data_IF_687335098275
#
_entry.id   IF_687335098275
#
_cell.length_a   1.000
_cell.length_b   1.000
_cell.length_c   1.000
_cell.angle_alpha   90.00
_cell.angle_beta   90.00
_cell.angle_gamma   90.00
#
_symmetry.space_group_name_H-M   'P 1'
#
loop_
_entity.id
_entity.type
_entity.pdbx_description
1 polymer ?
#
# COMPACT_ATOMS: atom_id res chain seq x y z
N UNK A 1 -24.59 30.53 28.16
CA UNK A 1 -25.09 29.64 27.25
C UNK A 1 -25.08 28.05 27.66
N UNK A 2 -26.27 27.48 27.72
CA UNK A 2 -26.83 25.86 27.77
C UNK A 2 -26.21 25.26 27.01
N UNK A 3 -25.19 24.40 27.12
CA UNK A 3 -24.81 23.06 26.66
C UNK A 3 -25.74 22.15 25.87
N UNK A 4 -25.61 22.41 24.58
CA UNK A 4 -26.43 21.39 23.85
C UNK A 4 -25.74 20.35 23.65
N UNK A 5 -25.73 19.13 24.64
CA UNK A 5 -25.19 17.81 24.19
C UNK A 5 -26.21 17.47 23.89
N UNK A 6 -26.20 16.44 22.53
CA UNK A 6 -27.11 15.40 21.53
C UNK A 6 -27.29 13.96 22.65
N UNK A 7 -28.51 13.50 22.43
CA UNK A 7 -28.71 12.34 23.33
C UNK A 7 -27.57 11.37 22.76
N UNK A 8 -27.16 10.41 23.62
CA UNK A 8 -26.73 9.02 23.11
C UNK A 8 -27.47 8.06 22.68
N UNK A 9 -26.67 8.07 21.29
CA UNK A 9 -27.19 7.02 20.36
C UNK A 9 -26.40 5.98 20.91
N UNK A 10 -27.02 4.47 20.52
CA UNK A 10 -26.05 3.41 20.61
C UNK A 10 -25.52 2.70 19.34
N UNK A 11 -24.35 2.94 19.42
CA UNK A 11 -23.32 2.89 18.14
C UNK A 11 -23.19 0.89 17.52
N UNK A 12 -23.56 0.89 16.80
CA UNK A 12 -23.43 -0.09 15.67
C UNK A 12 -22.55 -0.41 15.20
N UNK A 13 -21.40 -0.80 15.09
CA UNK A 13 -19.76 -0.83 14.53
C UNK A 13 -20.27 -1.35 12.92
N UNK A 14 -19.99 -0.72 11.59
CA UNK A 14 -20.39 -1.09 10.40
C UNK A 14 -18.65 -1.45 10.50
N UNK A 15 -18.57 -2.91 9.78
CA UNK A 15 -17.24 -3.30 9.05
C UNK A 15 -16.83 -3.06 7.43
N UNK A 16 -16.24 -2.00 7.24
CA UNK A 16 -16.53 -1.08 5.79
C UNK A 16 -15.52 -2.34 5.35
N UNK A 17 -15.77 -2.29 3.50
CA UNK A 17 -14.76 -3.49 2.83
C UNK A 17 -13.32 -2.61 2.71
N UNK A 18 -12.79 -3.35 2.81
CA UNK A 18 -11.26 -3.26 2.94
C UNK A 18 -10.52 -2.30 1.27
N UNK A 19 -10.52 -0.81 1.68
CA UNK A 19 -9.83 0.14 0.47
C UNK A 19 -8.15 -0.52 0.11
N UNK A 20 -7.83 -0.32 1.48
CA UNK A 20 -6.64 0.17 1.47
C UNK A 20 -5.37 -1.46 1.83
N UNK A 21 -4.44 -1.74 0.84
CA UNK A 21 -4.28 -2.77 0.95
C UNK A 21 -2.77 -2.78 0.62
N UNK A 22 -1.74 -3.20 1.81
CA UNK A 22 -0.59 -3.46 1.67
C UNK A 22 -0.38 -5.16 1.24
N UNK A 23 0.58 -5.13 0.68
CA UNK A 23 1.15 -6.56 -0.55
C UNK A 23 2.34 -6.79 -0.01
N UNK A 24 2.99 -7.64 0.28
CA UNK A 24 4.62 -7.75 0.08
C UNK A 24 5.03 -9.32 -0.39
N UNK A 25 6.11 -9.36 -1.10
CA UNK A 25 6.28 -10.74 -1.04
C UNK A 25 7.65 -10.99 -1.55
N UNK A 26 8.66 -11.64 -2.25
CA UNK A 26 9.82 -11.71 -2.95
C UNK A 26 9.42 -11.10 -4.58
N UNK A 27 10.89 -10.85 -4.84
CA UNK A 27 10.63 -10.58 -6.17
C UNK A 27 10.13 -11.83 -7.37
N UNK A 28 9.00 -11.83 -8.42
CA UNK A 28 8.20 -12.28 -8.95
C UNK A 28 7.18 -13.77 -8.27
N UNK A 29 6.91 -13.05 -6.59
CA UNK A 29 6.11 -13.53 -6.24
C UNK A 29 4.55 -13.90 -7.01
N UNK A 30 4.51 -12.64 -7.57
CA UNK A 30 3.20 -12.48 -8.42
C UNK A 30 2.46 -11.13 -7.80
N UNK A 31 2.48 -9.92 -6.81
CA UNK A 31 2.39 -8.95 -6.66
C UNK A 31 1.69 -8.10 -7.42
N UNK A 32 2.07 -7.85 -8.86
CA UNK A 32 1.71 -7.11 -9.80
C UNK A 32 0.58 -7.91 -10.71
N UNK A 33 0.55 -9.19 -10.37
CA UNK A 33 -0.79 -10.24 -11.35
C UNK A 33 -1.57 -9.92 -10.32
N UNK A 34 -1.24 -9.87 -8.82
CA UNK A 34 -2.33 -10.06 -7.62
C UNK A 34 -3.27 -8.82 -7.67
N UNK A 35 -2.28 -7.70 -7.99
CA UNK A 35 -2.99 -6.31 -7.79
C UNK A 35 -3.83 -6.01 -8.96
N UNK A 36 -3.26 -6.40 -10.56
CA UNK A 36 -4.19 -6.51 -11.62
C UNK A 36 -5.26 -7.04 -11.74
N UNK A 37 -5.91 -7.93 -10.48
CA UNK A 37 -7.05 -8.41 -10.91
C UNK A 37 -7.92 -7.57 -10.07
N UNK A 38 -7.85 -6.26 -10.08
CA UNK A 38 -8.51 -5.41 -9.57
C UNK A 38 -9.78 -4.68 -10.55
N UNK A 39 -10.43 -4.02 -9.91
CA UNK A 39 -11.17 -3.08 -11.37
C UNK A 39 -10.74 -2.12 -11.68
N UNK A 40 -10.59 -1.67 -12.71
CA UNK A 40 -10.30 -0.69 -13.40
C UNK A 40 -8.84 0.06 -12.68
N UNK A 41 -7.87 -0.89 -12.98
CA UNK A 41 -6.36 -0.80 -12.48
C UNK A 41 -5.50 0.22 -12.71
N UNK A 42 -5.05 1.58 -12.22
CA UNK A 42 -3.75 2.21 -12.57
C UNK A 42 -2.81 1.59 -11.96
N UNK A 43 -1.66 0.93 -12.57
CA UNK A 43 -0.51 1.29 -11.92
C UNK A 43 0.42 2.53 -12.03
N UNK A 44 1.08 3.06 -10.97
CA UNK A 44 2.47 3.53 -11.02
C UNK A 44 2.68 2.84 -10.54
N UNK A 45 3.90 2.59 -11.72
CA UNK A 45 5.04 1.37 -11.95
C UNK A 45 6.40 1.96 -12.10
N UNK A 46 7.01 2.04 -10.67
CA UNK A 46 7.98 2.38 -10.54
C UNK A 46 9.16 2.11 -11.34
N UNK A 47 8.94 0.49 -11.59
CA UNK A 47 10.44 -0.49 -12.05
C UNK A 47 9.88 -0.67 -13.27
N UNK A 48 8.34 -0.13 -14.01
CA UNK A 48 8.45 -0.22 -15.56
C UNK A 48 8.05 -2.09 -15.68
N UNK A 49 7.55 -3.03 -14.56
CA UNK A 49 6.94 -3.91 -14.91
C UNK A 49 5.98 -4.17 -15.49
N UNK A 50 4.96 -3.33 -14.74
CA UNK A 50 3.70 -3.54 -14.89
C UNK A 50 2.88 -2.99 -16.32
N UNK A 51 3.88 -2.29 -16.45
CA UNK A 51 3.40 -1.80 -18.48
C UNK A 51 4.10 -2.74 -19.15
N UNK A 52 5.16 -3.55 -19.09
CA UNK A 52 5.52 -4.70 -20.37
C UNK A 52 4.51 -5.77 -19.66
N UNK A 53 4.09 -6.22 -19.11
CA UNK A 53 2.78 -6.96 -18.60
C UNK A 53 2.00 -6.59 -19.20
N UNK A 54 1.36 -5.71 -19.63
CA UNK A 54 0.32 -5.19 -20.61
C UNK A 54 -0.72 -4.53 -19.51
N UNK A 55 -0.52 -3.82 -18.34
CA UNK A 55 -1.23 -3.13 -17.55
C UNK A 55 -1.11 -2.03 -17.81
N UNK A 56 -2.27 -1.21 -17.63
CA UNK A 56 -2.52 0.45 -17.88
C UNK A 56 -1.46 1.23 -16.56
N UNK A 57 -0.33 1.71 -16.77
CA UNK A 57 0.79 2.06 -15.89
C UNK A 57 1.36 3.12 -16.58
N UNK A 58 1.73 3.80 -15.64
CA UNK A 58 2.09 5.23 -15.47
C UNK A 58 3.50 5.29 -14.90
N UNK A 59 4.32 5.74 -15.40
CA UNK A 59 5.70 5.62 -14.49
C UNK A 59 6.07 7.31 -14.29
N UNK A 60 5.44 7.85 -13.01
CA UNK A 60 5.96 9.15 -12.65
C UNK A 60 6.91 9.02 -12.13
N UNK A 61 7.85 10.25 -12.57
CA UNK A 61 9.35 10.89 -12.45
C UNK A 61 9.54 11.97 -11.26
N UNK A 62 8.79 12.55 -11.34
CA UNK A 62 8.66 13.53 -9.71
C UNK A 62 7.72 13.26 -8.60
N UNK A 63 7.63 13.83 -7.65
CA UNK A 63 6.72 14.05 -6.73
C UNK A 63 5.36 14.63 -7.58
N UNK A 64 5.55 15.79 -8.61
CA UNK A 64 4.37 16.66 -8.48
C UNK A 64 3.45 15.61 -9.58
N UNK A 65 4.25 14.38 -10.23
CA UNK A 65 3.78 13.62 -11.23
C UNK A 65 3.25 12.82 -10.59
N UNK A 66 3.06 12.24 -9.43
CA UNK A 66 2.56 11.24 -8.24
C UNK A 66 1.31 11.83 -8.03
N UNK A 67 1.27 12.99 -7.51
CA UNK A 67 0.41 13.87 -6.73
C UNK A 67 -0.55 14.03 -7.98
N UNK A 68 0.03 14.41 -9.21
CA UNK A 68 -1.52 14.80 -10.17
C UNK A 68 -2.43 13.40 -10.54
N UNK A 69 -1.33 12.18 -11.06
CA UNK A 69 -1.78 11.14 -11.41
C UNK A 69 -3.34 10.54 -10.35
N UNK A 70 -2.66 10.53 -8.69
CA UNK A 70 -3.32 9.99 -7.90
C UNK A 70 -4.99 11.32 -8.15
N UNK A 71 -4.79 12.51 -7.93
CA UNK A 71 -5.63 13.46 -7.97
C UNK A 71 -6.41 13.12 -9.50
N UNK A 72 -5.88 12.50 -10.42
CA UNK A 72 -7.04 12.35 -11.98
C UNK A 72 -7.43 11.26 -11.64
N UNK A 73 -7.12 10.05 -11.37
CA UNK A 73 -7.01 8.69 -11.98
C UNK A 73 -9.03 8.83 -11.78
N UNK A 74 -9.78 9.19 -10.88
CA UNK A 74 -10.86 9.04 -11.07
C UNK A 74 -11.64 9.40 -11.75
N UNK A 75 -11.41 10.87 -12.47
CA UNK A 75 -11.73 11.23 -13.62
C UNK A 75 -11.33 10.47 -15.05
N UNK A 76 -10.15 10.22 -15.05
CA UNK A 76 -10.47 9.00 -15.87
C UNK A 76 -10.84 7.52 -16.12
N UNK A 77 -11.71 7.64 -15.03
CA UNK A 77 -12.41 6.26 -14.55
C UNK A 77 -11.91 4.62 -13.89
N UNK A 78 -10.84 5.05 -13.41
CA UNK A 78 -9.94 4.14 -12.65
C UNK A 78 -10.84 4.09 -11.04
N UNK A 79 -10.56 2.69 -10.82
CA UNK A 79 -11.59 2.43 -9.53
C UNK A 79 -10.59 1.50 -8.52
N UNK A 80 -9.13 1.92 -8.95
CA UNK A 80 -8.16 0.87 -8.63
C UNK A 80 -6.54 1.56 -8.27
N UNK A 81 -6.06 2.33 -7.58
CA UNK A 81 -4.87 2.54 -8.07
C UNK A 81 -3.54 1.48 -7.07
N UNK A 82 -2.46 1.47 -7.41
CA UNK A 82 -1.49 0.00 -7.19
C UNK A 82 -0.26 0.98 -7.58
N UNK A 83 0.78 1.01 -6.18
CA UNK A 83 2.15 1.34 -6.25
C UNK A 83 3.38 0.53 -6.16
N UNK A 84 3.79 0.53 -7.53
CA UNK A 84 4.40 -0.81 -7.60
C UNK A 84 6.13 -0.04 -7.92
N UNK A 85 7.00 -0.43 -7.39
CA UNK A 85 6.97 -0.69 -5.88
C UNK A 85 7.40 0.36 -5.05
N UNK A 86 6.63 0.18 -3.62
CA UNK A 86 6.84 1.86 -2.54
C UNK A 86 8.22 1.94 -3.07
N UNK A 87 9.39 1.14 -2.66
CA UNK A 87 10.72 1.19 -2.41
C UNK A 87 11.00 2.12 -3.62
N UNK A 88 10.84 1.88 -4.56
CA UNK A 88 11.08 2.97 -5.81
C UNK A 88 10.45 4.32 -5.46
N UNK A 89 9.62 4.06 -5.45
CA UNK A 89 8.27 5.46 -5.29
C UNK A 89 9.71 6.45 -3.97
N UNK A 90 10.59 5.46 -2.85
CA UNK A 90 10.22 6.42 -1.92
C UNK A 90 12.20 6.51 -2.54
N UNK A 91 12.73 5.48 -3.40
CA UNK A 91 13.83 6.09 -4.13
C UNK A 91 13.62 7.35 -5.14
N UNK A 92 12.54 7.49 -5.48
CA UNK A 92 12.29 8.98 -6.47
C UNK A 92 11.83 9.95 -5.58
N UNK A 93 11.44 10.10 -4.36
CA UNK A 93 11.31 11.26 -3.82
C UNK A 93 12.47 11.50 -3.03
N UNK A 94 13.47 10.71 -2.31
CA UNK A 94 14.80 11.15 -2.35
C UNK A 94 15.79 11.59 -3.23
N UNK A 95 15.50 11.29 -4.71
CA UNK A 95 16.38 11.88 -5.84
C UNK A 95 16.06 13.59 -5.74
N UNK A 96 14.41 13.25 -6.23
CA UNK A 96 13.50 14.44 -6.52
C UNK A 96 13.73 15.52 -5.81
N UNK A 97 13.69 15.19 -4.12
CA UNK A 97 14.66 16.54 -3.60
C UNK A 97 16.17 16.59 -3.50
N UNK A 98 16.88 15.39 -3.86
CA UNK A 98 17.90 15.73 -4.30
C UNK A 98 18.89 16.48 -5.12
N UNK A 99 18.01 16.77 -6.18
CA UNK A 99 18.19 17.05 -7.49
C UNK A 99 17.33 19.06 -7.49
N UNK A 100 16.66 19.04 -6.82
CA UNK A 100 16.10 20.44 -6.20
C UNK A 100 17.55 21.01 -5.90
N UNK A 101 18.21 20.49 -4.96
CA UNK A 101 19.09 21.00 -4.55
C UNK A 101 20.58 20.80 -5.37
N UNK A 102 21.12 22.14 -5.88
CA UNK A 102 22.48 22.09 -6.94
C UNK A 102 23.78 21.80 -5.99
N UNK A 103 23.56 21.96 -4.72
CA UNK A 103 24.47 21.71 -3.95
C UNK A 103 24.84 20.62 -3.16
N UNK A 104 23.40 19.76 -3.24
CA UNK A 104 23.07 18.17 -2.50
C UNK A 104 23.68 17.38 -2.94
N UNK A 105 24.03 15.97 -2.48
CA UNK A 105 24.61 14.58 -2.85
C UNK A 105 24.24 13.85 -1.93
N UNK A 106 23.19 14.18 -1.04
CA UNK A 106 22.46 13.50 -0.37
C UNK A 106 21.42 13.81 0.29
N UNK A 107 20.28 13.19 0.96
CA UNK A 107 19.11 14.00 1.70
C UNK A 107 20.01 14.86 3.03
N UNK A 108 21.29 14.47 3.87
CA UNK A 108 21.84 15.29 4.47
C UNK A 108 22.13 16.24 4.63
N UNK A 109 22.49 17.05 2.87
CA UNK A 109 22.69 18.31 2.58
C UNK A 109 22.06 18.93 2.27
N UNK A 110 20.97 18.36 1.64
CA UNK A 110 19.72 18.95 0.99
C UNK A 110 19.08 20.21 1.79
N UNK A 111 18.59 21.19 1.41
CA UNK A 111 17.99 22.26 1.95
C UNK A 111 18.56 22.80 2.83
N UNK A 112 19.49 23.20 2.88
CA UNK A 112 21.14 23.75 3.84
C UNK A 112 21.25 23.12 5.05
N UNK A 113 21.06 21.42 4.62
CA UNK A 113 21.26 20.42 5.60
C UNK A 113 20.69 20.58 6.71
N UNK A 114 21.28 19.83 8.05
CA UNK A 114 21.24 20.01 9.57
C UNK A 114 19.79 18.67 9.31
N UNK A 115 19.65 18.03 8.53
CA UNK A 115 17.89 16.67 8.33
C UNK A 115 16.62 17.63 7.68
N UNK A 116 17.10 18.53 7.35
CA UNK A 116 15.82 19.28 6.49
C UNK A 116 15.34 18.56 4.99
N UNK A 117 16.70 17.86 4.67
CA UNK A 117 16.13 16.88 3.47
C UNK A 117 15.12 15.63 4.18
N UNK A 118 15.85 14.93 5.46
CA UNK A 118 15.12 14.04 5.48
C UNK A 118 13.61 14.22 6.14
N UNK A 119 13.35 15.75 6.17
CA UNK A 119 12.01 16.10 6.95
C UNK A 119 11.43 16.22 6.14
N UNK A 120 11.83 16.75 4.68
CA UNK A 120 11.19 17.11 3.22
C UNK A 120 10.51 15.78 3.30
N UNK A 121 12.23 14.97 2.88
CA UNK A 121 11.30 13.15 2.73
C UNK A 121 10.10 12.84 3.09
N UNK A 122 10.56 12.71 4.56
CA UNK A 122 9.18 12.16 4.97
C UNK A 122 7.61 12.78 5.07
N UNK A 123 7.67 14.08 4.97
CA UNK A 123 6.38 14.82 4.78
C UNK A 123 6.34 14.68 2.86
N UNK A 124 6.71 14.59 2.24
CA UNK A 124 6.56 14.07 0.53
C UNK A 124 6.13 13.13 1.15
N UNK A 125 6.43 11.43 1.29
CA UNK A 125 6.37 10.67 1.50
C UNK A 125 4.68 10.55 1.96
N UNK A 126 4.51 10.83 3.66
CA UNK A 126 3.75 11.22 4.22
C UNK A 126 2.22 11.75 3.15
N UNK A 127 2.55 12.73 2.52
CA UNK A 127 1.22 13.37 1.56
C UNK A 127 1.09 12.55 0.56
N UNK A 128 1.94 11.83 0.02
CA UNK A 128 1.82 10.60 -1.08
C UNK A 128 0.71 9.29 -0.61
N UNK A 129 0.92 9.33 0.61
CA UNK A 129 -0.06 7.97 1.23
C UNK A 129 -1.25 8.59 1.98
N UNK A 130 -1.65 10.27 2.15
CA UNK A 130 -2.31 10.38 2.74
C UNK A 130 -3.62 10.94 1.21
N UNK A 131 -2.74 11.39 0.09
CA UNK A 131 -3.33 11.91 -1.11
C UNK A 131 -4.24 9.99 -1.64
N UNK A 132 -3.30 9.40 -1.43
CA UNK A 132 -4.05 7.80 -1.74
C UNK A 132 -5.06 7.74 -0.74
N UNK A 133 -4.90 7.36 0.54
CA UNK A 133 -6.05 7.61 1.55
C UNK A 133 -7.08 8.56 1.39
N UNK A 134 -7.32 9.30 1.00
CA UNK A 134 -8.25 10.73 0.56
C UNK A 134 -8.82 10.32 -0.70
N UNK A 135 -8.21 9.50 -2.29
CA UNK A 135 -8.76 9.15 -2.94
C UNK A 135 -10.23 9.28 -3.31
N UNK A 136 -10.30 8.41 -2.50
CA UNK A 136 -12.05 7.68 -2.79
C UNK A 136 -11.38 5.97 -3.27
N UNK A 137 -10.30 6.04 -4.07
CA UNK A 137 -9.83 4.71 -4.87
C UNK A 137 -9.79 3.74 -3.85
N UNK A 138 -9.93 2.13 -4.42
CA UNK A 138 -9.01 0.73 -3.61
C UNK A 138 -7.40 1.26 -4.01
N UNK A 139 -7.00 0.75 -2.96
CA UNK A 139 -5.42 0.92 -3.16
C UNK A 139 -4.40 -0.82 -2.60
N UNK A 140 -3.44 -0.56 -3.38
CA UNK A 140 -2.54 -1.54 -3.12
C UNK A 140 -1.07 -0.55 -3.24
N UNK A 141 -0.71 -1.12 -1.99
CA UNK A 141 0.58 -0.95 -2.14
C UNK A 141 1.75 -1.81 -2.16
N UNK A 142 2.60 -2.01 -3.42
CA UNK A 142 3.37 -3.40 -3.64
C UNK A 142 4.71 -3.47 -2.77
N UNK A 143 4.79 -4.30 -2.14
CA UNK A 143 6.41 -4.50 -1.46
C UNK A 143 7.19 -5.41 -1.69
N UNK A 144 8.56 -4.95 -1.59
CA UNK A 144 9.83 -6.49 -1.77
C UNK A 144 9.92 -6.63 -0.43
N UNK A 145 9.98 -8.05 -0.23
CA UNK A 145 10.82 -8.85 0.58
C UNK A 145 11.50 -9.82 0.18
N UNK A 146 12.56 -10.01 1.19
CA UNK A 146 13.64 -11.11 1.11
C UNK A 146 13.32 -12.44 1.88
N UNK A 147 13.73 -13.04 1.68
CA UNK A 147 13.88 -14.78 2.66
C UNK A 147 14.81 -14.47 3.90
N UNK A 148 14.86 -14.65 5.25
CA UNK A 148 15.35 -14.74 6.23
C UNK A 148 14.69 -15.88 6.87
N UNK A 149 15.47 -16.08 7.94
CA UNK A 149 16.22 -17.25 8.39
C UNK A 149 14.72 -17.78 9.42
N UNK A 150 14.10 -16.27 9.17
CA UNK A 150 12.91 -16.33 10.61
C UNK A 150 11.55 -15.79 9.38
N UNK A 151 11.71 -16.40 8.45
CA UNK A 151 10.41 -15.91 7.32
C UNK A 151 11.12 -14.64 6.37
N UNK A 152 10.21 -14.27 5.67
CA UNK A 152 9.86 -12.90 4.68
C UNK A 152 10.09 -11.73 5.51
N UNK A 153 10.94 -10.93 4.88
CA UNK A 153 11.44 -9.34 6.16
C UNK A 153 11.17 -8.78 5.08
N UNK A 154 10.34 -7.45 5.25
CA UNK A 154 9.91 -6.50 4.24
C UNK A 154 11.21 -5.42 4.14
N UNK A 155 11.95 -5.64 3.03
CA UNK A 155 13.31 -4.40 2.20
C UNK A 155 12.29 -2.81 2.90
N UNK A 156 11.26 -2.09 2.66
CA UNK A 156 10.92 -1.11 3.09
C UNK A 156 11.64 -0.90 4.70
N UNK A 157 12.17 0.41 4.75
CA UNK A 157 12.70 1.30 5.84
C UNK A 157 11.17 1.30 6.63
N UNK A 158 11.61 0.57 8.04
CA UNK A 158 10.68 0.35 9.28
C UNK A 158 9.59 1.85 9.37
N UNK A 159 10.10 2.88 9.18
CA UNK A 159 9.27 3.77 9.49
C UNK A 159 8.23 4.37 8.48
N UNK A 160 8.87 3.87 7.21
CA UNK A 160 8.06 4.00 5.87
C UNK A 160 6.67 3.04 5.94
N UNK A 161 7.16 1.96 6.06
CA UNK A 161 5.84 0.89 6.45
C UNK A 161 5.39 1.04 7.41
N UNK A 162 5.82 1.68 8.81
CA UNK A 162 4.68 2.12 9.70
C UNK A 162 3.73 3.19 9.63
N UNK A 163 3.65 4.15 8.30
CA UNK A 163 3.19 5.07 8.02
C UNK A 163 2.29 4.34 6.97
N UNK A 164 2.78 3.30 6.03
CA UNK A 164 1.69 2.83 5.06
C UNK A 164 0.87 1.73 5.85
N UNK A 165 1.10 1.29 6.87
CA UNK A 165 0.05 0.57 8.09
C UNK A 165 -0.72 1.21 8.51
N UNK A 166 -0.39 2.29 8.55
CA UNK A 166 -1.43 2.90 10.11
C UNK A 166 -2.30 3.66 9.12
N UNK A 167 -2.25 3.60 7.72
CA UNK A 167 -3.42 4.16 6.88
C UNK A 167 -4.07 2.61 5.88
N UNK A 168 -3.32 1.68 5.83
CA UNK A 168 -3.76 0.14 5.22
C UNK A 168 -5.14 -0.31 6.48
N UNK A 169 -5.87 -0.98 5.77
CA UNK A 169 -6.92 -1.63 6.13
C UNK A 169 -6.04 -3.25 6.87
N UNK A 170 -5.16 -4.24 5.94
CA UNK A 170 -4.88 -5.21 5.89
C UNK A 170 -3.40 -4.89 5.25
N UNK A 171 -2.83 -6.57 5.64
CA UNK A 171 -1.19 -6.67 5.30
C UNK A 171 -1.50 -7.91 4.70
N UNK A 172 -0.69 -8.44 3.17
CA UNK A 172 -0.70 -9.42 2.76
C UNK A 172 0.33 -9.98 2.46
N UNK A 173 0.92 -11.24 2.79
CA UNK A 173 2.32 -11.81 2.47
C UNK A 173 1.57 -12.75 0.44
N UNK A 174 2.57 -12.81 -0.03
CA UNK A 174 2.29 -13.23 -1.25
C UNK A 174 3.72 -14.15 -1.06
N UNK A 175 3.60 -15.28 -1.38
CA UNK A 175 4.77 -16.69 -1.60
C UNK A 175 5.03 -16.85 -3.15
N UNK A 176 6.42 -17.38 -3.26
CA UNK A 176 6.78 -18.03 -4.39
C UNK A 176 5.65 -18.98 -4.88
N UNK A 177 4.92 -19.54 -4.58
CA UNK A 177 3.79 -20.58 -4.56
C UNK A 177 2.75 -19.58 -5.28
N UNK A 178 2.82 -18.45 -5.08
CA UNK A 178 1.53 -17.24 -5.84
C UNK A 178 0.35 -17.30 -4.83
N UNK A 179 0.81 -17.74 -3.79
CA UNK A 179 -0.79 -18.04 -2.72
C UNK A 179 -0.55 -16.90 -1.63
N UNK A 180 -2.13 -15.74 -1.51
CA UNK A 180 -1.86 -14.77 -0.76
C UNK A 180 -1.89 -15.20 0.42
N UNK A 181 -1.50 -14.61 1.52
CA UNK A 181 -2.26 -14.74 2.43
C UNK A 181 -2.27 -13.55 3.68
N UNK A 182 -3.58 -13.58 4.47
CA UNK A 182 -3.75 -12.58 5.57
C UNK A 182 -2.72 -12.66 6.60
N UNK A 183 -1.66 -11.58 6.97
CA UNK A 183 -1.01 -11.14 7.96
C UNK A 183 -1.51 -10.12 8.91
N UNK A 184 -2.03 -9.21 8.64
CA UNK A 184 -2.43 -8.57 9.48
C UNK A 184 -4.08 -8.03 9.10
N UNK A 185 -5.14 -8.00 9.78
CA UNK A 185 -6.62 -7.50 9.51
C UNK A 185 -6.72 -6.60 10.10
N UNK A 186 -7.31 -5.42 10.31
CA UNK A 186 -8.32 -4.17 10.52
C UNK A 186 -9.35 -5.03 11.15
N UNK A 187 -10.03 -5.65 10.37
CA UNK A 187 -11.84 -6.25 10.82
C UNK A 187 -11.07 -7.74 10.30
N UNK A 188 -12.34 -8.51 11.07
CA UNK A 188 -12.62 -9.91 10.78
C UNK A 188 -13.74 -10.08 9.48
N UNK A 189 -13.32 -9.44 8.20
CA UNK A 189 -14.32 -9.58 7.20
C UNK A 189 -14.56 -10.86 6.87
N UNK A 190 -15.95 -11.16 6.19
CA UNK A 190 -16.32 -12.31 5.24
C UNK A 190 -15.80 -12.49 4.20
N UNK A 191 -15.23 -13.82 4.11
CA UNK A 191 -14.49 -13.96 2.88
C UNK A 191 -15.40 -14.28 1.79
N UNK A 192 -16.50 -14.67 1.48
CA UNK A 192 -18.03 -14.83 0.93
C UNK A 192 -18.30 -13.50 0.15
N UNK A 193 -17.61 -12.35 0.79
CA UNK A 193 -18.32 -10.88 0.30
C UNK A 193 -16.77 -10.46 0.15
N UNK A 194 -15.77 -10.91 0.02
CA UNK A 194 -14.46 -9.91 -0.98
C UNK A 194 -14.59 -10.66 -1.98
N UNK A 195 -14.09 -9.28 -2.66
CA UNK A 195 -14.13 -9.32 -4.43
C UNK A 195 -12.91 -9.41 -4.84
N UNK A 196 -12.43 -9.39 -6.28
CA UNK A 196 -11.58 -9.13 -6.88
C UNK A 196 -10.19 -9.78 -6.18
N UNK A 197 -9.69 -9.21 -6.12
CA UNK A 197 -8.07 -10.42 -5.81
C UNK A 197 -8.20 -10.76 -4.13
N UNK A 198 -8.80 -9.77 -3.66
CA UNK A 198 -9.17 -10.02 -2.01
C UNK A 198 -9.95 -11.77 -1.97
N UNK A 199 -10.58 -11.66 -2.57
CA UNK A 199 -11.66 -13.19 -2.78
C UNK A 199 -10.56 -14.84 -2.00
N UNK A 200 -9.54 -14.63 -2.93
CA UNK A 200 -8.27 -15.25 -3.04
C UNK A 200 -7.67 -15.45 -1.79
N UNK A 201 -7.24 -14.59 -1.30
CA UNK A 201 -6.61 -14.81 0.17
C UNK A 201 -7.00 -15.76 1.09
N UNK A 202 -6.42 -16.25 2.17
CA UNK A 202 -6.58 -16.92 2.61
C UNK A 202 -6.22 -16.79 4.15
N UNK A 203 -6.68 -17.03 5.05
CA UNK A 203 -6.67 -16.72 6.17
C UNK A 203 -5.90 -17.80 7.17
N UNK A 204 -4.95 -17.69 7.58
CA UNK A 204 -3.92 -19.08 8.26
C UNK A 204 -4.99 -19.48 9.93
N UNK A 205 -5.23 -18.24 10.38
CA UNK A 205 -6.23 -18.63 11.33
C UNK A 205 -7.06 -19.26 11.70
N UNK A 206 -8.09 -18.85 10.46
CA UNK A 206 -8.98 -19.47 10.37
C UNK A 206 -9.45 -21.22 9.55
N UNK A 207 -8.07 -21.19 8.60
CA UNK A 207 -7.67 -22.59 8.57
C UNK A 207 -7.07 -23.17 9.33
N UNK A 208 -6.62 -22.87 10.12
CA UNK A 208 -5.76 -23.74 11.21
C UNK A 208 -7.01 -23.83 12.07
N UNK A 209 -7.96 -23.28 13.01
CA UNK A 209 -9.07 -23.39 13.50
C UNK A 209 -10.04 -24.35 12.61
N UNK A 210 -10.24 -24.67 11.21
CA UNK A 210 -11.17 -25.33 10.50
C UNK A 210 -10.86 -26.88 10.86
N UNK A 211 -9.25 -26.60 10.45
CA UNK A 211 -8.72 -28.17 10.42
C UNK A 211 -8.51 -28.44 11.70
N UNK A 212 -8.21 -28.26 12.94
CA UNK A 212 -8.59 -28.55 14.02
C UNK A 212 -10.07 -29.41 14.45
N UNK A 213 -11.11 -28.47 14.04
CA UNK A 213 -12.96 -28.92 14.01
C UNK A 213 -12.75 -30.18 13.13
N UNK A 214 -11.98 -30.28 12.19
CA UNK A 214 -12.17 -31.31 11.19
C UNK A 214 -11.65 -32.45 11.91
N UNK A 215 -10.26 -32.50 12.65
CA UNK A 215 -9.87 -33.59 13.64
C UNK A 215 -10.19 -33.29 14.82
N UNK A 216 -11.32 -33.17 15.03
CA UNK A 216 -11.98 -33.24 16.63
C UNK A 216 -11.41 -32.46 17.80
N UNK A 217 -10.65 -31.94 17.40
CA UNK A 217 -10.13 -30.79 18.57
C UNK A 217 -10.40 -29.12 18.61
#
# INVERSE_FOLDING_TARGET
MPVKLSKFQEVTLKKPDPQIIAVYGEPMAGKTTFAGKGEKVLFLSFDGNAEKAGYNAEKPSSFDEIMEYIDVASDYGYETLVIDTVEDMAQLLETDIIDSDSKATSLKDANGGYGAGYSEFNKNFTKVVNAISNSGLKAFYLMRAQQTDEGLDIVLKEKLFNIIGGYSDGLIEISMKHEAKWKKKRYDWDAAQLTGPLANVTDPLKAKEEKLKELGL
#
